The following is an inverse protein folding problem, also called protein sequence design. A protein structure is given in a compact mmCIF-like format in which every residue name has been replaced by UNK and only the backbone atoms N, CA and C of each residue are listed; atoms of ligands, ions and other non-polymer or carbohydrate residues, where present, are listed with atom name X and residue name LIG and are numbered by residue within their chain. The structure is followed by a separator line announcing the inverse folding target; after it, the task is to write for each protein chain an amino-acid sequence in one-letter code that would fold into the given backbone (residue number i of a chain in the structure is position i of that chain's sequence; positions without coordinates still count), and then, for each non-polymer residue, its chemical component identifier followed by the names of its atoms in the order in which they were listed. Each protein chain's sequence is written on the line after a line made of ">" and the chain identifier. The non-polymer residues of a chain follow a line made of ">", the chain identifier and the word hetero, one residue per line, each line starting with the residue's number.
data_IF_577739970254
#
_entry.id   IF_577739970254
#
_cell.length_a   1.000
_cell.length_b   1.000
_cell.length_c   1.000
_cell.angle_alpha   90.00
_cell.angle_beta   90.00
_cell.angle_gamma   90.00
#
_symmetry.space_group_name_H-M   'P 1'
#
loop_
_entity.id
_entity.type
_entity.pdbx_description
1 polymer ?
#
# COMPACT_ATOMS: atom_id res chain seq x y z
N UNK A 1 -54.30 -6.05 0.17
CA UNK A 1 -53.64 -7.26 -0.33
C UNK A 1 -52.55 -7.54 0.27
N UNK A 2 -52.38 -7.99 1.83
CA UNK A 2 -50.50 -7.89 1.76
C UNK A 2 -50.07 -9.54 1.69
N UNK A 3 -49.14 -9.47 0.80
CA UNK A 3 -47.82 -10.70 1.00
C UNK A 3 -46.84 -10.19 -0.48
N UNK A 4 -46.09 -9.43 1.00
CA UNK A 4 -44.59 -10.47 0.45
C UNK A 4 -43.63 -10.72 -0.61
N UNK A 5 -42.72 -9.50 -0.69
CA UNK A 5 -41.79 -8.93 -1.58
C UNK A 5 -40.49 -8.26 -1.07
N UNK A 6 -40.38 -8.58 0.16
CA UNK A 6 -38.96 -7.59 0.69
C UNK A 6 -38.00 -8.58 0.69
N UNK A 7 -37.77 -9.54 0.30
CA UNK A 7 -36.91 -10.81 1.10
C UNK A 7 -35.32 -11.27 0.13
N UNK A 8 -35.55 -10.29 -1.02
CA UNK A 8 -34.27 -10.93 -1.97
C UNK A 8 -33.48 -9.51 -2.61
N UNK A 9 -33.03 -9.01 -1.42
CA UNK A 9 -32.17 -8.36 -1.90
C UNK A 9 -30.66 -8.24 -2.25
N UNK A 10 -30.15 -9.39 -2.14
CA UNK A 10 -28.91 -10.22 -1.96
C UNK A 10 -28.68 -10.59 -2.92
N UNK A 11 -27.94 -9.76 -4.36
CA UNK A 11 -27.46 -10.10 -5.60
C UNK A 11 -26.33 -11.32 -5.54
N UNK A 12 -26.19 -12.27 -5.81
CA UNK A 12 -24.70 -12.86 -5.76
C UNK A 12 -23.17 -12.34 -5.58
N UNK A 13 -23.26 -11.14 -6.37
CA UNK A 13 -22.21 -10.57 -6.88
C UNK A 13 -22.14 -9.38 -5.48
N UNK A 14 -22.72 -9.74 -4.44
CA UNK A 14 -22.94 -8.77 -3.60
C UNK A 14 -22.52 -9.57 -2.49
N UNK A 15 -21.89 -11.16 -2.35
CA UNK A 15 -21.61 -11.96 -1.44
C UNK A 15 -19.89 -12.02 -1.48
N UNK A 16 -19.44 -11.51 -2.97
CA UNK A 16 -18.23 -11.49 -2.67
C UNK A 16 -17.37 -10.42 -2.92
N UNK A 17 -17.90 -8.89 -2.19
CA UNK A 17 -17.31 -7.92 -1.80
C UNK A 17 -16.80 -7.79 -0.71
N UNK A 18 -15.53 -7.10 -0.27
CA UNK A 18 -15.21 -6.80 0.88
C UNK A 18 -15.94 -5.57 1.19
N UNK A 19 -17.16 -5.54 0.86
CA UNK A 19 -17.91 -4.32 1.11
C UNK A 19 -19.08 -4.80 1.87
N UNK A 20 -19.94 -4.04 2.88
CA UNK A 20 -20.87 -4.06 3.66
C UNK A 20 -21.77 -2.69 3.12
N UNK A 21 -23.25 -2.55 2.35
CA UNK A 21 -23.97 -1.78 2.07
C UNK A 21 -25.56 -1.85 3.28
N UNK A 22 -25.46 -0.76 3.47
CA UNK A 22 -26.19 -0.28 4.94
C UNK A 22 -27.04 0.65 4.43
N UNK A 23 -28.61 1.00 5.51
CA UNK A 23 -29.17 2.34 5.63
C UNK A 23 -29.37 2.66 6.94
N UNK A 24 -28.76 3.68 7.39
CA UNK A 24 -29.47 3.98 8.91
C UNK A 24 -30.49 5.38 8.77
N UNK A 25 -31.06 5.51 10.45
CA UNK A 25 -31.68 6.94 10.25
C UNK A 25 -30.81 8.05 10.90
N UNK A 26 -30.69 9.28 10.84
CA UNK A 26 -29.81 10.38 11.14
C UNK A 26 -29.68 10.82 12.14
N UNK A 27 -30.88 10.08 13.16
CA UNK A 27 -30.98 10.80 14.56
C UNK A 27 -30.29 9.61 15.54
N UNK A 28 -30.32 8.66 15.78
CA UNK A 28 -29.72 7.43 16.49
C UNK A 28 -28.96 6.66 15.83
N UNK A 29 -28.52 6.64 14.45
CA UNK A 29 -27.77 5.66 13.67
C UNK A 29 -28.00 4.58 13.69
N UNK A 30 -29.19 4.39 14.04
CA UNK A 30 -30.07 3.06 14.06
C UNK A 30 -29.94 2.34 12.75
N UNK A 31 -29.16 1.38 12.30
CA UNK A 31 -29.37 0.87 10.54
C UNK A 31 -30.83 0.04 10.36
N UNK A 32 -31.07 0.19 9.57
CA UNK A 32 -32.55 -0.47 9.29
C UNK A 32 -32.34 -1.76 8.49
N UNK A 33 -31.11 -1.58 7.53
CA UNK A 33 -30.43 -2.23 7.01
C UNK A 33 -28.92 -2.48 6.77
N UNK A 34 -28.87 -3.83 6.75
CA UNK A 34 -27.48 -4.15 6.63
C UNK A 34 -27.31 -5.32 5.59
N UNK A 35 -26.24 -5.29 4.92
CA UNK A 35 -26.11 -6.80 3.71
C UNK A 35 -25.73 -7.81 4.53
N UNK A 36 -26.01 -9.14 4.19
CA UNK A 36 -25.79 -9.98 4.65
C UNK A 36 -23.84 -10.42 4.94
N UNK A 37 -22.76 -9.60 3.91
CA UNK A 37 -21.72 -9.14 4.23
C UNK A 37 -21.45 -8.47 5.84
N UNK A 38 -21.98 -8.22 6.48
CA UNK A 38 -21.67 -7.46 7.51
C UNK A 38 -21.28 -8.84 8.55
N UNK A 39 -21.72 -9.92 8.24
CA UNK A 39 -21.92 -10.73 9.24
C UNK A 39 -20.43 -11.45 9.13
N UNK A 40 -20.14 -11.50 7.80
CA UNK A 40 -19.12 -12.28 7.33
C UNK A 40 -17.86 -11.86 7.76
N UNK A 41 -18.01 -10.56 7.97
CA UNK A 41 -16.59 -9.22 8.03
C UNK A 41 -16.20 -9.18 9.61
N UNK A 42 -17.46 -8.95 9.53
CA UNK A 42 -17.21 -8.14 11.35
C UNK A 42 -17.73 -9.40 12.25
N UNK A 43 -17.88 -10.16 12.34
CA UNK A 43 -19.12 -11.48 12.90
C UNK A 43 -20.32 -11.37 13.60
N UNK A 44 -20.94 -10.00 13.59
CA UNK A 44 -22.06 -9.58 14.36
C UNK A 44 -23.45 -10.29 13.11
N UNK A 45 -24.20 -10.61 14.46
CA UNK A 45 -25.46 -10.72 13.60
C UNK A 45 -26.03 -9.89 13.32
N UNK A 46 -27.08 -9.86 12.15
CA UNK A 46 -27.66 -8.51 11.80
C UNK A 46 -28.65 -7.44 13.04
N UNK A 47 -29.10 -8.93 13.67
CA UNK A 47 -30.14 -8.00 14.79
C UNK A 47 -29.16 -7.65 15.53
N UNK A 48 -27.98 -7.87 16.22
CA UNK A 48 -27.05 -6.94 16.34
C UNK A 48 -26.65 -5.32 16.02
N UNK A 49 -26.51 -5.60 14.67
CA UNK A 49 -26.15 -4.45 13.93
C UNK A 49 -27.72 -3.06 13.97
N UNK A 50 -28.73 -3.99 14.29
CA UNK A 50 -29.73 -3.41 14.55
C UNK A 50 -30.08 -2.50 16.00
N UNK A 51 -29.18 -2.82 16.71
CA UNK A 51 -28.75 -2.61 18.37
C UNK A 51 -28.64 -0.51 17.79
N UNK A 52 -28.91 0.18 18.97
CA UNK A 52 -29.10 1.73 19.04
C UNK A 52 -27.70 1.62 19.51
N UNK A 53 -26.67 2.94 18.71
CA UNK A 53 -25.57 3.24 19.00
C UNK A 53 -24.61 2.02 18.60
N UNK A 54 -24.96 0.98 18.09
CA UNK A 54 -23.90 -0.66 17.65
C UNK A 54 -22.80 -0.08 16.76
N UNK A 55 -23.14 1.23 15.93
CA UNK A 55 -21.73 1.48 15.01
C UNK A 55 -20.83 2.09 15.71
N UNK A 56 -20.80 3.28 16.64
CA UNK A 56 -20.27 3.75 17.61
C UNK A 56 -19.75 3.45 18.73
N UNK A 57 -20.49 2.20 18.97
CA UNK A 57 -19.69 1.03 20.55
C UNK A 57 -18.88 0.22 19.80
N UNK A 58 -18.86 -0.05 18.46
CA UNK A 58 -17.56 -0.48 17.51
C UNK A 58 -16.04 -0.26 17.04
N UNK A 59 -16.72 1.27 16.72
CA UNK A 59 -15.72 1.67 16.41
C UNK A 59 -14.35 1.44 17.49
N UNK A 60 -13.60 1.95 17.25
CA UNK A 60 -11.61 1.38 17.52
C UNK A 60 -11.71 2.79 18.72
N UNK A 61 -11.60 2.47 19.87
CA UNK A 61 -11.20 3.59 21.14
C UNK A 61 -11.00 5.16 21.02
N UNK A 62 -9.82 4.87 20.01
CA UNK A 62 -8.92 6.06 19.70
C UNK A 62 -9.56 6.93 18.51
N UNK A 63 -10.47 6.36 17.80
CA UNK A 63 -11.26 6.91 16.45
C UNK A 63 -12.66 6.99 16.83
N UNK A 64 -13.32 7.03 17.96
CA UNK A 64 -14.43 6.53 18.34
C UNK A 64 -15.03 7.91 18.05
N UNK A 65 -14.37 8.99 19.28
CA UNK A 65 -15.18 10.43 19.48
C UNK A 65 -15.03 11.28 18.26
N UNK A 66 -13.47 10.99 17.57
CA UNK A 66 -13.58 11.93 15.80
C UNK A 66 -14.45 11.37 15.49
N UNK A 67 -14.87 9.93 14.80
CA UNK A 67 -15.10 9.28 13.52
C UNK A 67 -16.96 9.76 13.96
N UNK A 68 -17.48 9.61 14.63
CA UNK A 68 -19.21 10.29 15.47
C UNK A 68 -19.19 11.60 15.21
N UNK A 69 -17.92 12.48 15.96
CA UNK A 69 -18.42 14.15 15.88
C UNK A 69 -17.89 14.46 14.67
N UNK A 70 -17.73 13.78 13.47
CA UNK A 70 -17.52 13.97 11.86
C UNK A 70 -18.45 13.68 11.06
N UNK A 71 -18.79 12.58 11.39
CA UNK A 71 -20.64 12.36 10.29
C UNK A 71 -21.17 12.93 11.23
N UNK A 72 -21.52 13.28 12.15
CA UNK A 72 -22.73 14.20 12.96
C UNK A 72 -22.35 15.41 12.77
N UNK A 73 -21.38 16.15 12.59
CA UNK A 73 -21.38 17.36 11.63
C UNK A 73 -21.31 17.66 10.14
N UNK A 74 -21.09 16.65 9.06
CA UNK A 74 -21.53 16.09 7.65
C UNK A 74 -23.27 16.31 7.80
N UNK A 75 -23.94 15.17 8.47
CA UNK A 75 -25.50 15.01 8.94
C UNK A 75 -26.16 16.60 8.84
N UNK A 76 -25.49 17.51 10.31
CA UNK A 76 -25.92 18.99 10.40
C UNK A 76 -25.91 19.87 9.28
N UNK A 77 -24.58 19.63 8.49
CA UNK A 77 -24.41 20.17 7.08
C UNK A 77 -25.44 20.06 5.52
N UNK A 78 -25.93 18.25 6.17
CA UNK A 78 -26.80 17.75 4.90
C UNK A 78 -25.62 17.84 3.74
N UNK A 79 -24.49 17.11 4.03
CA UNK A 79 -23.52 16.88 3.39
C UNK A 79 -22.92 15.43 3.17
N UNK A 80 -22.76 14.58 2.00
CA UNK A 80 -22.49 13.33 1.76
C UNK A 80 -21.06 13.30 2.24
N UNK A 81 -20.43 12.30 2.37
CA UNK A 81 -19.34 12.34 3.48
C UNK A 81 -18.46 11.01 3.05
N UNK A 82 -16.93 10.97 3.23
CA UNK A 82 -16.28 9.47 3.45
C UNK A 82 -15.56 9.86 4.17
N UNK A 83 -15.32 8.73 4.98
CA UNK A 83 -13.90 8.55 5.96
C UNK A 83 -13.40 7.56 6.48
N UNK A 84 -12.14 7.21 7.18
CA UNK A 84 -11.83 6.13 7.39
C UNK A 84 -11.91 6.02 9.28
N UNK A 85 -12.07 4.78 9.26
CA UNK A 85 -11.51 4.64 11.10
C UNK A 85 -11.91 2.92 11.49
N UNK A 86 -10.94 2.49 12.21
CA UNK A 86 -10.57 0.56 13.04
C UNK A 86 -12.36 0.52 13.66
N UNK A 87 -12.75 -0.49 12.91
CA UNK A 87 -13.68 -1.14 13.65
C UNK A 87 -13.42 -2.68 14.45
N UNK A 88 -14.15 -2.85 14.98
CA UNK A 88 -13.65 -4.05 16.21
C UNK A 88 -14.54 -4.89 15.75
N UNK A 89 -13.92 -6.25 15.29
CA UNK A 89 -14.81 -7.12 14.76
C UNK A 89 -15.42 -7.81 15.89
N UNK A 90 -16.28 -8.76 15.87
CA UNK A 90 -16.55 -9.80 17.58
C UNK A 90 -15.49 -9.99 18.33
N UNK A 91 -14.96 -11.11 17.70
CA UNK A 91 -13.47 -11.38 18.09
C UNK A 91 -12.44 -10.87 18.54
N UNK A 92 -12.77 -9.16 18.46
CA UNK A 92 -11.94 -8.37 18.47
C UNK A 92 -10.47 -7.84 17.98
N UNK A 93 -10.58 -8.32 16.58
CA UNK A 93 -9.93 -7.98 15.80
C UNK A 93 -10.41 -5.93 15.11
N UNK A 94 -9.28 -5.59 14.49
CA UNK A 94 -9.52 -4.92 14.34
C UNK A 94 -9.14 -4.74 12.42
N UNK A 95 -10.40 -3.93 12.28
CA UNK A 95 -10.52 -3.91 10.58
C UNK A 95 -10.56 -1.96 10.18
N UNK A 96 -9.44 -1.76 9.30
CA UNK A 96 -9.73 -0.41 8.50
C UNK A 96 -10.87 -0.50 7.99
N UNK A 97 -11.87 0.17 8.16
CA UNK A 97 -13.29 0.30 7.70
C UNK A 97 -13.08 2.14 6.74
N UNK A 98 -13.14 2.05 5.38
CA UNK A 98 -13.99 2.97 4.74
C UNK A 98 -15.21 3.03 4.25
N UNK A 99 -16.03 4.14 4.99
CA UNK A 99 -17.25 4.15 5.06
C UNK A 99 -17.65 5.64 4.56
N UNK A 100 -18.47 5.10 3.45
CA UNK A 100 -19.36 6.26 2.06
C UNK A 100 -20.37 6.39 2.34
N UNK A 101 -20.91 7.54 2.90
CA UNK A 101 -22.14 8.27 3.75
C UNK A 101 -22.72 8.88 2.81
N UNK A 102 -23.80 8.94 1.83
CA UNK A 102 -24.95 9.55 1.51
C UNK A 102 -26.10 9.74 1.80
N UNK A 103 -26.44 10.78 1.59
CA UNK A 103 -27.82 11.54 2.74
C UNK A 103 -28.72 11.51 1.52
N UNK A 104 -29.94 10.72 1.74
CA UNK A 104 -31.28 11.07 1.35
C UNK A 104 -32.36 11.89 2.31
N UNK A 105 -33.59 12.13 1.53
CA UNK A 105 -34.86 12.26 2.11
C UNK A 105 -35.87 11.41 1.92
N UNK A 106 -37.02 11.08 2.86
CA UNK A 106 -37.62 10.06 2.66
C UNK A 106 -39.29 10.89 2.27
N UNK A 107 -40.51 9.98 1.50
CA UNK A 107 -41.42 10.78 1.26
C UNK A 107 -41.68 12.07 2.41
N UNK A 108 -41.89 11.41 3.73
CA UNK A 108 -42.24 12.68 5.03
C UNK A 108 -41.33 13.37 5.20
N UNK A 109 -39.94 13.60 4.19
CA UNK A 109 -39.03 14.31 4.87
C UNK A 109 -38.28 14.29 5.65
N UNK A 110 -37.89 12.98 6.25
CA UNK A 110 -37.32 11.88 7.12
C UNK A 110 -35.82 12.12 6.52
N UNK A 111 -34.75 12.38 7.09
CA UNK A 111 -33.21 12.29 6.74
C UNK A 111 -32.89 10.75 6.65
N UNK A 112 -32.60 9.74 5.84
CA UNK A 112 -31.75 9.06 6.08
C UNK A 112 -30.76 8.95 5.13
N UNK A 113 -29.15 7.75 5.73
CA UNK A 113 -28.58 7.73 5.51
C UNK A 113 -28.40 6.46 4.87
N UNK A 114 -28.09 7.00 4.03
CA UNK A 114 -27.52 5.27 2.81
C UNK A 114 -25.90 4.86 2.34
N UNK A 115 -25.08 3.85 2.70
CA UNK A 115 -23.89 3.70 2.21
C UNK A 115 -23.48 2.52 2.14
N UNK A 116 -22.14 2.47 1.79
CA UNK A 116 -20.93 1.29 1.93
C UNK A 116 -19.80 1.46 3.14
N UNK A 117 -19.56 0.37 3.76
CA UNK A 117 -18.09 0.27 4.17
C UNK A 117 -17.78 -0.93 3.77
N UNK A 118 -16.21 -0.53 3.40
CA UNK A 118 -15.34 -1.29 2.80
C UNK A 118 -14.41 -1.51 3.76
N UNK A 119 -14.12 -2.90 3.91
CA UNK A 119 -12.71 -3.44 4.42
C UNK A 119 -11.52 -2.96 3.38
N UNK A 120 -10.68 -2.33 4.11
CA UNK A 120 -9.18 -1.84 3.32
C UNK A 120 -8.33 -2.11 4.13
N UNK A 121 -8.42 -3.37 5.14
CA UNK A 121 -7.32 -3.59 5.93
C UNK A 121 -6.38 -4.50 5.07
N UNK A 122 -6.57 -5.01 4.21
CA UNK A 122 -5.46 -5.58 3.59
C UNK A 122 -4.84 -4.73 2.38
N UNK A 123 -5.48 -3.76 2.26
CA UNK A 123 -4.70 -2.73 1.40
C UNK A 123 -3.76 -1.75 2.04
N UNK A 124 -4.41 -1.27 3.21
CA UNK A 124 -3.31 -1.16 4.38
C UNK A 124 -1.88 -1.75 4.57
N UNK A 125 -2.25 -2.76 4.88
CA UNK A 125 -1.25 -3.61 4.92
C UNK A 125 -0.39 -3.80 4.08
N UNK A 126 -1.02 -3.66 2.90
CA UNK A 126 -0.09 -3.86 1.30
C UNK A 126 1.09 -2.45 1.56
N UNK A 127 0.36 -1.72 1.54
CA UNK A 127 1.17 -0.26 1.69
C UNK A 127 2.16 0.23 2.47
N UNK A 128 1.85 -0.39 3.96
CA UNK A 128 3.11 -0.44 5.26
C UNK A 128 3.96 -1.33 4.66
N UNK A 129 3.53 -2.51 3.96
CA UNK A 129 4.46 -4.01 3.89
C UNK A 129 5.48 -2.96 2.41
N UNK A 130 4.80 -2.26 1.62
CA UNK A 130 5.54 -1.65 0.71
C UNK A 130 6.37 -0.29 1.20
N UNK A 131 5.85 0.39 1.73
CA UNK A 131 6.31 1.77 2.53
C UNK A 131 8.03 0.93 3.33
N UNK A 132 7.24 0.30 4.37
CA UNK A 132 8.51 -0.25 5.03
C UNK A 132 9.75 -1.25 3.64
N UNK A 133 9.18 -1.75 2.52
CA UNK A 133 9.96 -2.26 1.68
C UNK A 133 11.13 -1.22 1.05
N UNK A 134 10.25 0.01 0.80
CA UNK A 134 11.15 1.09 0.38
C UNK A 134 12.01 2.21 1.52
N UNK A 135 11.56 1.84 2.44
CA UNK A 135 12.18 2.96 3.57
C UNK A 135 13.42 1.81 3.63
N UNK A 136 13.61 0.64 3.84
CA UNK A 136 14.73 -0.31 4.03
C UNK A 136 15.38 -0.13 2.66
N UNK A 137 15.19 0.07 1.76
CA UNK A 137 16.01 0.06 0.63
C UNK A 137 16.25 1.59 0.34
N UNK A 138 15.88 2.80 1.28
CA UNK A 138 16.67 4.11 1.47
C UNK A 138 17.36 3.83 2.35
N UNK A 139 17.58 3.44 3.48
CA UNK A 139 18.31 3.33 4.91
C UNK A 139 19.30 2.36 4.94
N UNK A 140 19.27 1.54 3.67
CA UNK A 140 21.05 0.77 3.28
C UNK A 140 21.80 2.05 2.99
N UNK A 141 23.00 2.00 3.80
CA UNK A 141 24.21 3.03 3.52
C UNK A 141 25.00 2.44 2.45
N UNK A 142 24.51 1.55 1.59
CA UNK A 142 24.83 1.32 0.63
C UNK A 142 24.35 1.71 -0.60
N UNK A 143 25.19 2.08 -1.61
CA UNK A 143 24.83 2.15 -3.50
C UNK A 143 24.04 1.06 -3.86
N UNK A 144 22.98 1.21 -4.54
CA UNK A 144 22.25 0.23 -5.64
C UNK A 144 22.03 0.91 -6.37
N UNK A 145 22.56 -0.20 -7.96
CA UNK A 145 22.38 0.60 -9.25
C UNK A 145 20.99 -1.01 -9.61
N UNK A 146 20.76 -0.45 -10.84
CA UNK A 146 19.90 -1.25 -11.22
C UNK A 146 20.47 -1.43 -12.60
N UNK A 147 20.69 -2.29 -13.68
CA UNK A 147 21.74 -1.84 -14.94
C UNK A 147 20.73 -3.38 -16.06
N UNK A 148 20.04 -2.53 -17.65
CA UNK A 148 19.96 -3.71 -17.84
C UNK A 148 20.56 -4.77 -18.69
N UNK A 149 20.26 -5.79 -19.71
CA UNK A 149 21.72 -6.71 -19.88
C UNK A 149 23.23 -6.10 -20.33
N UNK A 150 22.82 -5.13 -21.14
CA UNK A 150 23.90 -4.24 -21.88
C UNK A 150 24.76 -3.19 -20.73
N UNK A 151 24.38 -3.51 -19.32
CA UNK A 151 25.05 -3.03 -18.55
C UNK A 151 24.83 -1.34 -18.61
N UNK A 152 23.77 -1.01 -18.80
CA UNK A 152 23.67 0.81 -18.84
C UNK A 152 22.69 0.72 -17.49
N UNK A 153 22.86 1.32 -16.92
CA UNK A 153 22.04 2.08 -15.62
C UNK A 153 20.71 2.52 -16.02
N UNK A 154 19.63 1.50 -15.18
CA UNK A 154 17.91 1.89 -15.28
C UNK A 154 17.65 2.57 -14.25
N UNK A 155 17.73 2.50 -13.35
CA UNK A 155 17.75 3.33 -11.83
C UNK A 155 19.04 2.86 -10.89
N UNK A 156 19.19 3.65 -9.66
CA UNK A 156 19.89 4.06 -8.58
C UNK A 156 19.34 4.74 -7.32
N UNK A 157 19.52 4.03 -6.42
CA UNK A 157 18.92 4.26 -4.86
C UNK A 157 19.78 5.54 -4.30
N UNK A 158 18.98 6.58 -3.37
CA UNK A 158 19.51 7.77 -2.91
C UNK A 158 21.28 7.34 -2.73
N UNK A 159 21.45 6.88 -2.06
CA UNK A 159 22.69 6.21 -1.17
C UNK A 159 23.85 6.46 -2.13
N UNK A 160 23.30 5.99 -3.69
CA UNK A 160 24.45 5.68 -4.64
C UNK A 160 24.92 7.27 -4.63
N UNK A 161 23.77 8.17 -5.04
CA UNK A 161 24.04 9.72 -5.47
C UNK A 161 24.89 9.89 -3.96
N UNK A 162 24.36 9.85 -2.51
CA UNK A 162 25.00 10.55 -1.63
C UNK A 162 26.35 9.95 -1.75
N UNK A 163 26.96 8.48 -1.84
CA UNK A 163 28.46 8.10 -1.84
C UNK A 163 29.12 8.56 -2.49
N UNK A 164 28.46 8.31 -3.99
CA UNK A 164 29.40 8.97 -5.25
C UNK A 164 28.84 10.24 -5.76
N UNK A 165 28.43 11.06 -5.08
CA UNK A 165 28.49 12.80 -5.59
C UNK A 165 27.78 12.60 -7.36
N UNK A 166 27.04 11.43 -7.53
CA UNK A 166 26.60 11.63 -8.88
C UNK A 166 24.82 11.88 -8.95
N UNK A 167 24.34 12.75 -9.73
CA UNK A 167 22.79 12.19 -9.43
C UNK A 167 22.53 11.54 -10.60
N UNK A 168 20.87 11.12 -10.09
CA UNK A 168 20.46 9.88 -11.06
C UNK A 168 20.29 10.20 -12.08
N UNK A 169 19.99 11.41 -12.24
CA UNK A 169 19.74 11.96 -13.54
C UNK A 169 21.15 12.25 -14.49
N UNK A 170 22.51 12.37 -14.40
CA UNK A 170 23.11 12.27 -15.16
C UNK A 170 24.10 10.93 -15.35
N UNK A 171 23.12 9.71 -14.48
CA UNK A 171 24.05 8.68 -14.82
C UNK A 171 23.23 7.23 -15.19
N UNK A 172 21.87 7.54 -15.58
CA UNK A 172 20.46 6.63 -16.11
C UNK A 172 21.27 6.75 -17.44
N UNK A 173 21.20 5.43 -18.61
CA UNK A 173 22.14 5.01 -19.86
C UNK A 173 23.72 5.22 -19.55
N UNK A 174 24.14 5.06 -18.62
CA UNK A 174 25.53 4.86 -18.74
C UNK A 174 26.15 3.59 -17.94
N UNK A 175 26.79 2.80 -18.34
CA UNK A 175 27.56 2.12 -17.49
C UNK A 175 28.73 2.36 -16.52
N UNK A 176 28.42 1.78 -15.62
CA UNK A 176 28.66 2.09 -14.38
C UNK A 176 30.25 2.25 -14.00
N UNK A 177 30.71 1.72 -15.36
CA UNK A 177 32.68 2.05 -14.92
C UNK A 177 33.13 3.26 -15.02
N UNK A 178 32.10 4.46 -15.12
CA UNK A 178 32.39 6.20 -14.78
C UNK A 178 33.01 6.24 -13.44
N UNK A 179 32.99 5.02 -12.55
CA UNK A 179 33.47 5.35 -11.39
C UNK A 179 35.05 4.67 -11.29
N UNK A 180 35.20 4.27 -12.37
CA UNK A 180 36.82 3.55 -12.43
C UNK A 180 37.79 4.81 -12.96
N UNK A 181 38.97 4.48 -12.21
CA UNK A 181 40.29 5.69 -12.68
C UNK A 181 41.37 4.94 -12.75
N UNK A 182 42.91 5.71 -12.58
CA UNK A 182 44.24 5.34 -12.85
C UNK A 182 44.08 4.05 -12.51
N UNK A 183 44.60 4.34 -10.83
CA UNK A 183 45.04 3.41 -9.91
C UNK A 183 44.07 2.28 -9.80
N UNK A 184 42.81 2.28 -10.29
CA UNK A 184 42.05 1.02 -10.34
C UNK A 184 42.42 -0.25 -10.94
N UNK A 185 42.41 -1.08 -10.29
CA UNK A 185 43.27 -2.91 -10.54
C UNK A 185 42.59 -3.85 -11.56
N UNK A 186 43.37 -3.52 -12.38
CA UNK A 186 43.21 -4.27 -13.86
C UNK A 186 42.73 -5.60 -13.61
N UNK A 187 43.10 -6.33 -12.61
CA UNK A 187 42.50 -7.43 -12.46
C UNK A 187 41.46 -7.80 -12.01
N UNK A 188 40.78 -7.08 -10.71
CA UNK A 188 39.51 -7.04 -10.66
C UNK A 188 38.67 -6.56 -11.50
N UNK A 189 39.14 -5.67 -12.55
CA UNK A 189 37.93 -5.31 -13.94
C UNK A 189 37.83 -6.47 -14.29
N UNK A 190 38.97 -7.42 -14.70
CA UNK A 190 38.67 -8.65 -15.98
C UNK A 190 38.17 -9.30 -14.93
N UNK A 191 37.82 -9.59 -13.73
CA UNK A 191 37.28 -10.67 -12.74
C UNK A 191 35.20 -10.23 -12.81
N UNK A 192 35.27 -8.93 -12.47
CA UNK A 192 33.93 -8.16 -12.72
C UNK A 192 33.42 -8.41 -14.61
N UNK A 193 33.85 -8.60 -15.70
CA UNK A 193 33.78 -8.81 -16.62
C UNK A 193 33.58 -9.77 -17.73
N UNK A 194 34.36 -10.94 -16.33
CA UNK A 194 34.06 -12.18 -16.99
C UNK A 194 32.88 -12.34 -16.09
N UNK A 195 32.71 -12.18 -14.81
CA UNK A 195 31.51 -12.44 -14.20
C UNK A 195 29.99 -12.22 -14.93
N UNK A 196 30.09 -10.82 -15.41
CA UNK A 196 28.92 -10.33 -16.34
C UNK A 196 28.51 -11.36 -17.15
N UNK A 197 30.00 -10.96 -18.11
CA UNK A 197 29.83 -12.36 -19.18
C UNK A 197 29.17 -13.34 -19.15
N UNK A 198 29.72 -14.28 -18.23
CA UNK A 198 29.17 -15.46 -17.91
C UNK A 198 27.37 -15.58 -16.74
N UNK A 199 27.07 -14.10 -16.58
CA UNK A 199 26.00 -14.65 -15.90
C UNK A 199 26.37 -14.80 -14.39
N UNK A 200 27.18 -14.63 -14.25
CA UNK A 200 27.33 -15.34 -12.41
C UNK A 200 27.51 -14.01 -11.12
N UNK A 201 27.42 -14.32 -10.55
CA UNK A 201 27.23 -13.30 -9.51
C UNK A 201 28.98 -12.77 -9.19
N UNK A 202 29.60 -11.83 -8.68
CA UNK A 202 30.52 -11.18 -8.31
C UNK A 202 30.51 -10.23 -7.03
N UNK A 203 31.50 -10.90 -6.24
CA UNK A 203 31.89 -10.09 -4.78
C UNK A 203 33.23 -9.87 -4.74
N UNK A 204 33.79 -8.61 -4.44
CA UNK A 204 34.71 -8.15 -4.24
C UNK A 204 35.36 -6.53 -3.80
N UNK A 205 36.38 -6.43 -3.80
CA UNK A 205 36.51 -4.96 -3.56
C UNK A 205 37.64 -4.28 -4.99
N UNK A 206 36.69 -2.86 -5.20
CA UNK A 206 37.40 -2.37 -6.32
C UNK A 206 37.62 -0.86 -5.94
N UNK A 207 38.99 -0.12 -6.37
CA UNK A 207 39.63 1.34 -6.11
C UNK A 207 38.29 1.78 -7.00
N UNK A 208 37.53 2.81 -6.42
CA UNK A 208 36.76 3.60 -7.22
C UNK A 208 37.03 5.41 -7.15
N UNK A 209 36.01 6.20 -7.37
CA UNK A 209 36.77 7.77 -7.63
C UNK A 209 35.13 8.48 -7.63
N UNK A 210 34.98 9.38 -6.72
CA UNK A 210 33.23 10.19 -6.67
C UNK A 210 33.90 11.22 -7.98
N UNK A 211 32.42 12.05 -7.90
CA UNK A 211 32.31 12.97 -8.55
C UNK A 211 33.46 14.08 -8.87
N UNK A 212 33.84 14.69 -7.44
CA UNK A 212 35.07 15.19 -7.17
C UNK A 212 36.66 15.03 -7.23
N UNK A 213 36.69 13.69 -7.76
CA UNK A 213 37.86 12.92 -7.84
C UNK A 213 38.39 12.09 -6.57
N UNK A 214 37.53 12.29 -5.81
CA UNK A 214 38.23 11.72 -4.07
C UNK A 214 38.29 10.01 -4.50
N UNK A 215 38.95 9.42 -4.30
CA UNK A 215 39.10 7.95 -4.19
C UNK A 215 37.92 7.53 -3.19
N UNK A 216 38.23 6.07 -3.28
CA UNK A 216 37.04 5.04 -2.22
C UNK A 216 37.17 3.68 -2.51
N UNK A 217 37.42 3.05 -1.42
CA UNK A 217 37.11 1.65 -1.70
C UNK A 217 35.80 1.45 -2.01
N UNK A 218 35.16 0.70 -2.68
CA UNK A 218 33.97 0.09 -2.64
C UNK A 218 34.32 -2.02 -3.09
N UNK A 219 33.22 -1.90 -2.02
CA UNK A 219 33.03 -3.15 -1.65
C UNK A 219 31.89 -3.62 -2.57
N UNK A 220 32.19 -4.06 -3.44
CA UNK A 220 30.93 -4.16 -5.27
C UNK A 220 30.30 -5.85 -4.93
N UNK A 221 29.54 -5.89 -4.77
CA UNK A 221 28.53 -7.18 -5.11
C UNK A 221 27.45 -6.80 -6.39
N UNK A 222 27.61 -8.20 -7.80
CA UNK A 222 26.95 -7.93 -8.60
C UNK A 222 25.97 -9.50 -8.77
N UNK A 223 24.78 -9.03 -9.20
CA UNK A 223 24.34 -10.37 -9.04
C UNK A 223 23.28 -10.29 -10.11
N UNK A 224 23.25 -11.18 -11.56
CA UNK A 224 21.93 -11.65 -12.24
C UNK A 224 20.86 -11.93 -12.03
N UNK A 225 19.88 -10.99 -12.25
CA UNK A 225 18.12 -11.29 -12.09
C UNK A 225 17.83 -11.72 -13.53
N UNK A 226 17.26 -13.09 -13.58
CA UNK A 226 16.72 -14.03 -14.81
C UNK A 226 15.08 -13.91 -14.40
N UNK A 227 14.74 -14.06 -15.46
CA UNK A 227 13.31 -14.25 -15.86
C UNK A 227 12.62 -15.78 -15.42
N UNK A 228 11.32 -15.83 -15.55
CA UNK A 228 11.05 -17.42 -15.16
C UNK A 228 11.18 -18.43 -16.53
N UNK A 229 11.71 -18.01 -17.83
CA UNK A 229 11.97 -18.70 -18.65
C UNK A 229 14.23 -18.45 -18.19
N UNK A 230 14.41 -18.34 -17.40
CA UNK A 230 16.32 -18.21 -17.16
C UNK A 230 16.60 -17.10 -18.43
N UNK A 231 15.98 -16.27 -18.63
CA UNK A 231 17.08 -15.26 -19.99
C UNK A 231 17.02 -13.73 -18.36
N UNK A 232 18.76 -13.22 -19.03
CA UNK A 232 19.00 -12.29 -17.93
C UNK A 232 17.79 -11.37 -18.11
N UNK A 233 17.41 -10.45 -17.42
CA UNK A 233 16.98 -9.07 -17.48
C UNK A 233 17.66 -8.24 -16.83
N UNK A 234 17.71 -8.14 -15.89
CA UNK A 234 19.00 -6.96 -15.15
C UNK A 234 20.24 -7.42 -14.31
N UNK A 235 21.18 -6.92 -13.96
CA UNK A 235 21.91 -6.71 -13.19
C UNK A 235 21.34 -5.99 -11.72
N UNK A 236 22.30 -6.40 -10.71
CA UNK A 236 22.25 -5.74 -9.23
C UNK A 236 23.06 -5.70 -8.85
#
# INVERSE_FOLDING_TARGET
>A
MISQDSENKDSPLMRLSSTVFWQADAVNFIFNFVSSNAVNLFGYTIQEWHQTGFWARHIHPEDREEAVNFCKQCISRKEDHEFEYRFLTKDKQVRYVRDIVNISFDKAGEMLLHGLMIDITDLRHAEEILHINTLALTTISQGVIVTDPEQKIISCNKSFSEITGYPESEIIGKNCRFLQGEETNQHTRKLIREAITEKKEFNGEILNYRKDGTPFWNELSISPVLDQKNRLTQFV
#
